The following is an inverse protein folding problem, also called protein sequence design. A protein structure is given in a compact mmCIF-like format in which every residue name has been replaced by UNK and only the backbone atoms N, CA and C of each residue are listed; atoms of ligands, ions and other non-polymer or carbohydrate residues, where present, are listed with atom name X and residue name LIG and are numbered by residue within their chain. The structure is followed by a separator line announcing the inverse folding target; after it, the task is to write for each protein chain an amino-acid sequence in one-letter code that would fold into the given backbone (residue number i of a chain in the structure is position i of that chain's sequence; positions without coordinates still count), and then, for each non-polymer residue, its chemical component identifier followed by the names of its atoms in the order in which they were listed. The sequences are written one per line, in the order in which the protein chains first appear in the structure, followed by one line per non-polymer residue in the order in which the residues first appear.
data_IF_801944309497
#
_entry.id   IF_801944309497
#
_cell.length_a   1.000
_cell.length_b   1.000
_cell.length_c   1.000
_cell.angle_alpha   90.00
_cell.angle_beta   90.00
_cell.angle_gamma   90.00
#
_symmetry.space_group_name_H-M   'P 1'
#
loop_
_entity.id
_entity.type
_entity.pdbx_description
1 polymer ?
#
# COMPACT_ATOMS: atom_id res chain seq x y z
N UNK A 1 32.78 10.58 2.44
CA UNK A 1 33.15 10.16 1.12
C UNK A 1 33.01 8.77 1.54
N UNK A 2 32.06 8.02 1.53
CA UNK A 2 31.74 6.43 1.56
C UNK A 2 30.79 6.43 0.05
N UNK A 3 31.39 5.19 -0.47
CA UNK A 3 31.05 4.83 -1.87
C UNK A 3 29.64 4.31 -1.75
N UNK A 4 28.69 4.69 -2.74
CA UNK A 4 27.11 4.64 -3.32
C UNK A 4 27.40 3.04 -2.84
N UNK A 5 26.16 1.77 -3.25
CA UNK A 5 25.71 1.00 -2.81
C UNK A 5 25.79 0.28 -4.63
N UNK A 6 27.18 0.28 -5.00
CA UNK A 6 27.05 -0.38 -6.05
C UNK A 6 27.70 -1.54 -6.40
N UNK A 7 26.22 -2.12 -6.06
CA UNK A 7 26.21 -3.80 -6.25
C UNK A 7 27.04 -4.27 -7.49
N UNK A 8 27.98 -4.72 -7.04
CA UNK A 8 29.29 -5.41 -8.26
C UNK A 8 28.44 -6.38 -8.85
N UNK A 9 28.11 -6.64 -9.86
CA UNK A 9 27.38 -7.18 -10.73
C UNK A 9 28.59 -7.91 -11.32
N UNK A 10 28.62 -9.18 -10.72
CA UNK A 10 29.50 -10.18 -11.63
C UNK A 10 29.26 -10.38 -12.73
N UNK A 11 30.37 -9.92 -13.69
CA UNK A 11 30.27 -9.75 -15.38
C UNK A 11 29.60 -11.66 -15.51
N UNK A 12 28.92 -12.02 -15.61
CA UNK A 12 28.72 -12.97 -16.90
C UNK A 12 27.45 -13.10 -18.07
N UNK A 13 27.86 -13.30 -19.25
CA UNK A 13 27.68 -13.28 -20.65
C UNK A 13 26.59 -13.04 -21.25
N UNK A 14 26.62 -11.70 -22.09
CA UNK A 14 25.88 -10.96 -22.81
C UNK A 14 24.89 -12.14 -22.99
N UNK A 15 23.48 -11.91 -22.76
CA UNK A 15 22.77 -12.36 -23.71
C UNK A 15 21.80 -11.48 -24.40
N UNK A 16 21.57 -11.74 -25.87
CA UNK A 16 20.95 -11.09 -26.48
C UNK A 16 20.11 -9.48 -25.95
N UNK A 17 20.78 -8.11 -25.80
CA UNK A 17 20.20 -7.55 -25.93
C UNK A 17 18.52 -6.64 -26.20
N UNK A 18 18.13 -7.36 -25.36
CA UNK A 18 16.64 -6.97 -25.21
C UNK A 18 16.55 -5.18 -25.56
N UNK A 19 15.71 -5.10 -26.98
CA UNK A 19 15.36 -3.59 -26.47
C UNK A 19 14.92 -2.70 -25.31
N UNK A 20 14.92 -1.21 -25.34
CA UNK A 20 15.00 -0.57 -24.04
C UNK A 20 13.18 -0.33 -23.88
N UNK A 21 12.52 -0.84 -24.78
CA UNK A 21 10.48 -1.06 -24.51
C UNK A 21 10.44 -1.97 -23.52
N UNK A 22 11.42 -2.85 -23.18
CA UNK A 22 11.15 -4.16 -22.38
C UNK A 22 11.30 -4.02 -21.09
N UNK A 23 12.00 -3.36 -20.81
CA UNK A 23 12.73 -2.81 -19.51
C UNK A 23 11.67 -1.43 -18.72
N UNK A 24 11.14 -0.82 -19.55
CA UNK A 24 10.34 0.03 -19.23
C UNK A 24 8.67 -0.42 -18.31
N UNK A 25 8.64 -1.34 -19.08
CA UNK A 25 6.91 -2.32 -19.26
C UNK A 25 7.12 -3.30 -17.84
N UNK A 26 8.42 -3.79 -17.38
CA UNK A 26 8.62 -4.44 -16.11
C UNK A 26 9.13 -3.31 -15.23
N UNK A 27 8.91 -2.18 -15.25
CA UNK A 27 9.45 -1.69 -13.92
C UNK A 27 7.84 -0.99 -14.03
N UNK A 28 7.04 -1.01 -14.52
CA UNK A 28 5.27 -0.53 -14.37
C UNK A 28 4.76 -1.79 -13.95
N UNK A 29 4.90 -2.72 -14.60
CA UNK A 29 4.11 -3.59 -14.28
C UNK A 29 4.60 -4.38 -12.53
N UNK A 30 6.23 -4.55 -12.16
CA UNK A 30 6.59 -4.57 -10.39
C UNK A 30 6.15 -3.46 -9.97
N UNK A 31 5.91 -2.14 -10.34
CA UNK A 31 5.70 -0.96 -9.27
C UNK A 31 3.39 -1.52 -9.01
N UNK A 32 2.93 -1.84 -9.80
CA UNK A 32 1.49 -2.04 -9.70
C UNK A 32 1.05 -3.49 -9.04
N UNK A 33 2.34 -4.23 -9.23
CA UNK A 33 2.23 -6.16 -8.52
C UNK A 33 2.51 -5.58 -6.92
N UNK A 34 3.63 -4.68 -6.27
CA UNK A 34 3.69 -4.23 -5.26
C UNK A 34 2.31 -3.33 -4.67
N UNK A 35 1.89 -2.17 -5.27
CA UNK A 35 0.60 -1.61 -4.56
C UNK A 35 -0.55 -2.63 -4.54
N UNK A 36 -0.89 -3.54 -5.17
CA UNK A 36 -2.01 -4.61 -5.39
C UNK A 36 -1.91 -5.57 -4.21
N UNK A 37 -0.46 -6.00 -4.24
CA UNK A 37 -0.16 -6.54 -2.75
C UNK A 37 -0.45 -6.27 -1.93
N UNK A 38 0.14 -4.90 -1.44
CA UNK A 38 0.30 -3.91 -0.28
C UNK A 38 -1.57 -3.83 0.02
N UNK A 39 -2.52 -3.41 -1.24
CA UNK A 39 -3.94 -3.24 -1.00
C UNK A 39 -4.78 -4.82 -0.43
N UNK A 40 -3.76 -5.87 -1.37
CA UNK A 40 -4.41 -6.85 -1.04
C UNK A 40 -4.59 -7.44 0.84
N UNK A 41 -3.14 -7.38 0.89
CA UNK A 41 -2.35 -7.54 2.58
C UNK A 41 -3.61 -7.08 3.40
N UNK A 42 -3.92 -5.57 2.90
CA UNK A 42 -4.28 -4.55 3.79
C UNK A 42 -5.74 -4.83 4.04
N UNK A 43 -6.54 -5.10 2.55
CA UNK A 43 -7.96 -5.59 2.64
C UNK A 43 -8.53 -7.13 3.34
N UNK A 44 -7.23 -7.84 3.18
CA UNK A 44 -7.26 -9.15 4.10
C UNK A 44 -7.87 -8.66 5.34
N UNK A 45 -6.35 -7.60 6.40
CA UNK A 45 -6.53 -7.17 7.61
C UNK A 45 -7.94 -6.88 8.18
N UNK A 46 -8.34 -6.43 7.04
CA UNK A 46 -9.79 -4.99 7.41
C UNK A 46 -10.72 -6.27 7.05
N UNK A 47 -10.63 -7.06 6.60
CA UNK A 47 -11.53 -8.12 6.25
C UNK A 47 -11.67 -8.76 7.68
N UNK A 48 -10.75 -9.99 8.19
CA UNK A 48 -10.27 -10.39 9.26
C UNK A 48 -10.81 -9.25 10.54
N UNK A 49 -10.93 -8.39 10.52
CA UNK A 49 -11.36 -7.08 12.01
C UNK A 49 -12.79 -7.05 11.65
N UNK A 50 -13.16 -6.48 10.70
CA UNK A 50 -14.54 -6.88 10.24
C UNK A 50 -15.21 -7.85 10.90
N UNK A 51 -14.76 -8.92 10.51
CA UNK A 51 -15.31 -10.13 10.68
C UNK A 51 -15.59 -10.60 12.42
N UNK A 52 -14.16 -10.05 13.10
CA UNK A 52 -14.35 -10.65 14.27
C UNK A 52 -15.02 -9.62 15.16
N UNK A 53 -14.58 -8.19 15.02
CA UNK A 53 -14.77 -7.09 15.90
C UNK A 53 -15.77 -6.19 15.38
N UNK A 54 -15.86 -6.13 13.96
CA UNK A 54 -16.40 -5.47 13.40
C UNK A 54 -15.44 -4.31 13.40
N UNK A 55 -15.51 -3.01 12.16
CA UNK A 55 -14.65 -1.81 11.92
C UNK A 55 -14.90 -0.84 11.99
N UNK A 56 -16.22 -0.50 12.16
CA UNK A 56 -17.17 0.81 11.95
C UNK A 56 -17.49 1.25 13.33
N UNK A 57 -17.49 1.96 13.37
CA UNK A 57 -18.23 2.63 14.82
C UNK A 57 -17.00 3.58 15.66
N UNK A 58 -17.68 3.32 17.07
CA UNK A 58 -16.56 3.43 18.28
C UNK A 58 -16.15 2.61 18.81
N UNK A 59 -15.15 2.69 19.57
CA UNK A 59 -14.72 1.24 20.44
C UNK A 59 -16.35 1.44 21.60
N UNK A 60 -17.47 2.07 21.77
CA UNK A 60 -18.43 1.79 22.66
C UNK A 60 -19.63 1.66 21.70
N UNK A 61 -19.24 1.53 20.24
CA UNK A 61 -20.34 1.51 19.75
C UNK A 61 -19.46 0.81 18.18
N UNK A 62 -19.73 -0.60 18.31
CA UNK A 62 -18.73 -1.60 17.17
C UNK A 62 -19.61 -2.08 16.19
N UNK A 63 -19.85 -1.48 15.18
CA UNK A 63 -20.21 -1.88 13.68
C UNK A 63 -19.64 -2.49 12.88
N UNK A 64 -20.02 -3.48 12.49
CA UNK A 64 -19.65 -4.37 11.39
C UNK A 64 -20.07 -4.06 9.65
N UNK A 65 -18.87 -3.50 9.15
CA UNK A 65 -19.32 -2.94 7.50
C UNK A 65 -19.55 -3.75 6.84
N UNK A 66 -20.44 -3.54 5.79
CA UNK A 66 -21.48 -4.42 4.65
C UNK A 66 -20.83 -4.40 3.61
N UNK A 67 -19.61 -4.79 3.12
CA UNK A 67 -18.84 -4.50 2.32
C UNK A 67 -19.70 -4.62 0.59
N UNK A 68 -20.27 -5.26 1.01
CA UNK A 68 -21.26 -5.36 -0.46
C UNK A 68 -22.34 -3.79 -0.78
N UNK A 69 -22.82 -3.27 0.34
CA UNK A 69 -22.91 -2.20 0.39
C UNK A 69 -21.80 -1.03 -0.15
N UNK A 70 -20.72 -1.48 0.26
CA UNK A 70 -19.87 -0.41 -0.50
C UNK A 70 -19.37 -0.39 -1.55
N UNK A 71 -19.08 -2.07 -2.04
CA UNK A 71 -18.68 -2.38 -3.49
C UNK A 71 -20.01 -2.09 -4.52
N UNK A 72 -21.12 -2.03 -3.87
CA UNK A 72 -22.13 -1.73 -4.72
C UNK A 72 -22.76 -0.28 -4.60
N UNK A 73 -22.04 0.54 -3.94
CA UNK A 73 -23.03 2.27 -3.58
C UNK A 73 -23.71 1.88 -2.97
N UNK A 74 -24.37 1.25 -2.27
CA UNK A 74 -25.58 0.84 -1.30
C UNK A 74 -26.63 0.33 -2.47
N UNK A 75 -26.49 0.02 -3.62
CA UNK A 75 -27.64 -0.76 -4.41
C UNK A 75 -27.79 -2.44 -4.39
N UNK A 76 -27.09 -2.83 -3.42
CA UNK A 76 -27.62 -4.42 -2.74
C UNK A 76 -27.83 -3.92 -1.64
N UNK A 77 -27.32 -3.14 -0.58
CA UNK A 77 -27.93 -2.66 0.96
C UNK A 77 -27.38 -1.69 0.82
N UNK A 78 -28.72 -1.38 1.32
CA UNK A 78 -28.81 0.29 1.86
C UNK A 78 -27.68 0.77 3.02
N UNK A 79 -27.42 -0.40 3.72
CA UNK A 79 -27.35 0.26 5.31
C UNK A 79 -25.29 -0.14 5.17
N UNK A 80 -24.21 0.87 5.07
CA UNK A 80 -22.91 0.56 4.78
C UNK A 80 -22.51 0.04 6.33
N UNK A 81 -23.07 0.24 7.58
CA UNK A 81 -22.77 -0.39 9.27
C UNK A 81 -24.17 -1.10 9.41
N UNK A 82 -23.49 -1.84 10.04
CA UNK A 82 -24.79 -2.99 11.22
C UNK A 82 -24.32 -2.62 12.55
N UNK A 83 -25.07 -3.04 13.45
CA UNK A 83 -24.80 -2.97 14.84
C UNK A 83 -24.43 -4.59 15.15
N UNK A 84 -25.33 -5.68 13.99
CA UNK A 84 -25.54 -6.89 14.07
C UNK A 84 -23.82 -7.37 13.78
N UNK A 85 -23.13 -8.05 14.95
CA UNK A 85 -21.62 -8.88 14.55
C UNK A 85 -22.13 -10.52 13.80
N UNK A 86 -23.16 -10.52 13.13
CA UNK A 86 -23.57 -11.63 11.97
C UNK A 86 -23.15 -11.50 11.03
N UNK A 87 -22.50 -12.77 10.77
CA UNK A 87 -21.90 -12.98 9.49
C UNK A 87 -22.27 -13.56 8.09
N UNK A 88 -22.15 -12.30 7.19
CA UNK A 88 -22.99 -12.23 5.98
C UNK A 88 -22.23 -12.95 4.56
N UNK A 89 -22.98 -14.02 4.29
CA UNK A 89 -22.06 -14.83 3.11
C UNK A 89 -21.67 -14.44 2.63
N UNK A 90 -22.88 -13.26 1.45
CA UNK A 90 -22.45 -13.05 0.57
C UNK A 90 -21.59 -11.56 0.26
N UNK A 91 -21.68 -10.66 1.49
CA UNK A 91 -21.12 -9.60 2.22
C UNK A 91 -19.52 -10.28 2.25
N UNK A 92 -19.29 -10.62 3.38
CA UNK A 92 -18.28 -11.02 3.84
C UNK A 92 -17.17 -12.24 2.82
N UNK A 93 -17.66 -13.18 2.39
CA UNK A 93 -17.10 -13.96 1.78
C UNK A 93 -16.76 -13.53 0.56
N UNK A 94 -17.77 -12.74 0.09
CA UNK A 94 -17.18 -12.07 -1.85
C UNK A 94 -16.30 -10.81 -1.18
N UNK A 95 -15.95 -9.95 -0.44
CA UNK A 95 -14.87 -9.50 0.01
C UNK A 95 -13.81 -10.18 0.71
N UNK A 96 -13.56 -11.40 1.02
CA UNK A 96 -12.51 -12.09 1.58
C UNK A 96 -11.84 -12.49 0.34
N UNK A 97 -12.93 -13.18 -0.34
CA UNK A 97 -12.31 -13.91 -1.94
C UNK A 97 -11.27 -12.93 -2.85
N UNK A 98 -12.11 -11.50 -2.94
CA UNK A 98 -11.65 -10.75 -3.79
C UNK A 98 -10.36 -10.38 -3.11
N UNK A 99 -10.12 -10.18 -1.85
CA UNK A 99 -8.83 -9.73 -1.38
C UNK A 99 -7.66 -10.63 -1.38
N UNK A 100 -8.39 -11.90 -0.82
CA UNK A 100 -7.11 -12.81 -0.63
C UNK A 100 -6.63 -12.83 -2.28
N UNK A 101 -7.68 -13.06 -3.48
CA UNK A 101 -7.46 -13.56 -4.84
C UNK A 101 -6.70 -12.44 -5.51
N UNK A 102 -6.67 -10.96 -4.97
CA UNK A 102 -5.44 -9.91 -5.23
C UNK A 102 -4.49 -9.91 -4.81
N UNK A 103 -4.16 -10.54 -3.42
CA UNK A 103 -2.77 -10.58 -2.56
C UNK A 103 -2.27 -11.98 -2.96
N UNK A 104 -2.80 -12.71 -3.40
CA UNK A 104 -2.18 -14.11 -3.93
C UNK A 104 -1.93 -13.87 -5.69
N UNK A 105 -2.71 -13.26 -6.41
CA UNK A 105 -2.16 -13.13 -7.75
C UNK A 105 -1.03 -12.04 -7.81
N UNK A 106 -0.94 -10.91 -6.80
CA UNK A 106 -0.04 -9.83 -7.19
C UNK A 106 1.05 -10.44 -6.01
N UNK A 107 1.09 -11.10 -5.04
CA UNK A 107 2.13 -12.00 -4.98
C UNK A 107 2.96 -12.89 -5.26
N UNK A 108 2.17 -13.80 -6.42
CA UNK A 108 2.89 -14.52 -7.01
C UNK A 108 3.77 -13.50 -8.07
N UNK A 109 2.72 -12.75 -9.03
CA UNK A 109 3.51 -11.49 -9.94
C UNK A 109 4.77 -10.92 -9.46
N UNK A 110 4.28 -10.28 -7.89
CA UNK A 110 6.02 -9.51 -7.30
C UNK A 110 6.91 -10.81 -7.17
N UNK A 111 6.76 -11.94 -6.72
CA UNK A 111 7.46 -13.01 -6.39
C UNK A 111 8.07 -13.76 -7.78
N UNK A 112 7.41 -13.52 -9.02
CA UNK A 112 8.34 -13.61 -10.16
C UNK A 112 9.23 -12.51 -10.80
N UNK A 113 8.71 -11.72 -10.64
CA UNK A 113 9.65 -10.28 -10.70
C UNK A 113 10.35 -9.99 -10.32
N UNK A 114 10.86 -10.31 -8.67
CA UNK A 114 11.88 -9.45 -8.23
C UNK A 114 12.68 -10.57 -7.70
N UNK A 115 14.12 -10.72 -7.64
CA UNK A 115 15.23 -11.34 -7.55
C UNK A 115 15.38 -11.87 -6.66
N UNK A 116 15.06 -12.69 -5.88
CA UNK A 116 14.55 -13.56 -4.32
C UNK A 116 13.32 -13.03 -3.86
N UNK A 117 12.39 -12.90 -4.61
CA UNK A 117 11.27 -13.16 -4.18
C UNK A 117 10.45 -11.67 -2.93
N UNK A 118 9.20 -12.12 -2.71
CA UNK A 118 8.55 -11.03 -1.33
C UNK A 118 9.56 -11.40 -0.52
N UNK A 119 10.30 -11.83 0.03
CA UNK A 119 11.40 -11.47 0.85
C UNK A 119 12.07 -10.39 0.98
N UNK A 120 13.01 -10.59 -0.42
CA UNK A 120 13.92 -9.59 -1.16
C UNK A 120 13.17 -8.03 -1.16
N UNK A 121 11.90 -8.57 -2.23
CA UNK A 121 10.99 -7.01 -1.85
C UNK A 121 10.52 -6.80 -0.66
N UNK A 122 10.14 -7.37 0.52
CA UNK A 122 9.91 -6.89 1.78
C UNK A 122 11.45 -5.93 2.57
N UNK A 123 12.22 -6.84 2.53
CA UNK A 123 13.67 -6.36 2.74
C UNK A 123 14.00 -4.74 2.30
N UNK A 124 13.84 -4.68 0.20
CA UNK A 124 13.74 -3.86 -0.08
C UNK A 124 12.84 -2.32 0.71
N UNK A 125 11.84 -2.82 0.74
CA UNK A 125 10.57 -1.67 1.19
C UNK A 125 11.27 -1.22 2.67
N UNK A 126 11.64 -1.93 3.66
CA UNK A 126 12.49 -1.64 5.23
C UNK A 126 13.79 -1.08 5.13
N UNK A 127 14.56 -1.66 3.93
CA UNK A 127 15.84 -0.91 3.93
C UNK A 127 16.26 0.26 2.68
N UNK A 128 14.67 0.42 2.24
CA UNK A 128 14.88 1.33 1.41
C UNK A 128 15.47 2.83 1.70
N UNK A 129 16.70 3.57 0.69
CA UNK A 129 16.95 4.98 1.50
C UNK A 129 16.34 6.10 1.39
N UNK A 130 15.28 6.08 0.92
CA UNK A 130 14.02 6.68 0.55
C UNK A 130 14.13 7.07 2.66
N UNK A 131 14.01 6.54 3.49
CA UNK A 131 13.54 6.24 4.99
C UNK A 131 14.82 7.43 5.68
N UNK A 132 16.09 7.04 4.89
CA UNK A 132 17.05 8.22 5.24
C UNK A 132 16.51 10.00 5.23
N UNK A 133 15.77 10.13 3.80
CA UNK A 133 15.41 10.85 3.64
C UNK A 133 15.06 11.72 4.77
N UNK A 134 14.25 11.01 5.41
CA UNK A 134 13.97 11.57 6.75
C UNK A 134 14.38 12.47 7.69
N UNK A 135 15.68 12.26 7.53
CA UNK A 135 16.92 12.68 8.83
C UNK A 135 17.53 13.58 7.77
N UNK A 136 18.08 13.56 6.58
CA UNK A 136 18.90 14.25 6.02
C UNK A 136 18.14 15.13 4.76
N UNK A 137 17.72 16.30 5.12
CA UNK A 137 17.21 17.23 3.60
C UNK A 137 18.32 17.43 2.80
N UNK A 138 20.41 17.81 3.82
CA UNK A 138 20.83 18.05 2.93
C UNK A 138 21.41 16.88 1.47
N UNK A 139 21.25 15.88 1.54
CA UNK A 139 21.53 14.81 0.87
C UNK A 139 19.98 14.48 0.18
N UNK A 140 18.92 14.51 0.40
CA UNK A 140 17.66 13.55 -0.22
C UNK A 140 17.30 15.28 -1.01
N UNK A 141 17.07 16.64 -0.26
CA UNK A 141 16.44 17.96 -1.14
C UNK A 141 15.40 17.81 -0.65
N UNK A 142 14.74 19.17 -0.19
CA UNK A 142 13.56 19.60 0.85
C UNK A 142 12.42 18.84 -0.16
N UNK A 143 12.38 18.47 -1.44
CA UNK A 143 10.97 18.12 -1.59
C UNK A 143 10.83 16.71 -1.23
N UNK A 144 11.99 15.57 -1.44
CA UNK A 144 12.09 14.27 -1.12
C UNK A 144 11.91 14.28 0.14
N UNK A 145 12.51 15.15 1.16
CA UNK A 145 12.14 14.90 3.00
C UNK A 145 10.71 15.09 3.05
N UNK A 146 10.50 16.39 2.27
CA UNK A 146 8.73 16.61 2.42
C UNK A 146 8.16 15.76 2.28
N UNK A 147 8.01 15.01 0.58
CA UNK A 147 7.02 13.82 0.52
C UNK A 147 7.34 12.47 1.35
N UNK A 148 8.64 11.91 1.93
CA UNK A 148 8.96 10.99 3.20
C UNK A 148 7.97 11.31 4.50
N UNK A 149 7.84 12.88 4.59
CA UNK A 149 7.30 13.15 5.98
C UNK A 149 5.69 12.70 5.51
N UNK A 150 5.44 13.08 4.53
CA UNK A 150 3.84 13.23 4.12
C UNK A 150 3.25 11.81 4.52
N UNK A 151 4.00 11.21 3.57
CA UNK A 151 3.88 9.62 3.42
C UNK A 151 3.60 8.83 4.90
N UNK A 152 4.40 9.33 5.77
CA UNK A 152 4.43 8.83 7.12
C UNK A 152 3.38 9.54 8.06
N UNK A 153 3.35 10.78 7.83
CA UNK A 153 2.44 11.32 8.55
C UNK A 153 0.90 11.04 8.32
N UNK A 154 1.03 10.77 6.53
CA UNK A 154 -0.38 9.90 6.52
C UNK A 154 -0.68 8.66 6.86
N UNK A 155 0.38 7.80 7.04
CA UNK A 155 -0.18 6.44 7.58
C UNK A 155 0.00 6.49 8.91
N UNK A 156 0.63 7.17 9.57
CA UNK A 156 0.63 7.39 10.77
C UNK A 156 -0.06 7.63 11.66
N UNK A 157 -0.94 8.40 11.30
CA UNK A 157 -2.10 9.13 11.47
C UNK A 157 -3.23 8.46 11.31
N UNK A 158 -3.19 7.56 10.20
CA UNK A 158 -4.51 6.06 10.02
C UNK A 158 -3.99 5.45 10.92
N UNK A 159 -3.03 4.83 11.11
CA UNK A 159 -2.86 4.01 12.04
C UNK A 159 -3.55 4.11 13.58
N UNK A 160 -2.80 5.28 13.81
CA UNK A 160 -3.07 6.11 15.17
C UNK A 160 -5.18 5.99 15.76
N UNK A 161 -5.34 7.06 14.45
CA UNK A 161 -7.07 6.87 14.27
C UNK A 161 -7.68 5.92 14.68
N UNK A 162 -7.62 4.93 13.66
CA UNK A 162 -7.71 3.64 13.52
C UNK A 162 -7.98 2.19 14.97
N UNK A 163 -6.68 2.52 15.51
CA UNK A 163 -6.49 2.56 16.80
C UNK A 163 -7.00 3.11 18.00
N UNK A 164 -7.11 4.53 18.23
CA UNK A 164 -7.65 4.94 19.35
C UNK A 164 -9.18 5.37 19.12
N UNK A 165 -9.63 4.84 18.11
CA UNK A 165 -10.94 5.16 18.06
C UNK A 165 -11.85 3.81 17.50
N UNK A 166 -10.88 2.64 17.65
CA UNK A 166 -11.13 1.36 16.73
C UNK A 166 -12.42 1.65 15.63
N UNK A 167 -12.25 2.57 14.67
CA UNK A 167 -12.87 2.68 13.33
C UNK A 167 -11.84 2.36 12.37
N UNK A 168 -11.74 1.62 11.63
CA UNK A 168 -11.10 1.45 10.60
C UNK A 168 -11.30 1.91 9.25
N UNK A 169 -12.69 1.68 9.00
CA UNK A 169 -13.63 2.40 7.68
C UNK A 169 -14.06 3.89 8.08
N UNK A 170 -13.09 4.71 8.39
CA UNK A 170 -13.70 6.29 8.55
C UNK A 170 -13.56 7.28 7.18
N UNK A 171 -14.43 7.60 6.75
CA UNK A 171 -14.25 8.48 5.62
C UNK A 171 -13.47 9.80 5.67
N UNK A 172 -13.58 10.59 6.81
CA UNK A 172 -12.90 11.71 7.14
C UNK A 172 -11.65 11.53 7.39
N UNK A 173 -11.28 10.27 7.84
CA UNK A 173 -9.58 9.69 8.28
C UNK A 173 -9.24 9.04 6.81
N UNK A 174 -9.95 8.92 6.06
CA UNK A 174 -9.37 8.10 4.93
C UNK A 174 -8.96 9.80 3.70
N UNK A 175 -9.85 10.21 4.22
CA UNK A 175 -9.54 11.66 2.94
C UNK A 175 -8.57 12.02 3.63
N UNK A 176 -8.31 12.53 4.74
CA UNK A 176 -7.00 13.14 5.04
C UNK A 176 -5.51 12.28 4.94
N UNK A 177 -5.87 10.47 5.13
CA UNK A 177 -5.06 9.54 4.49
C UNK A 177 -4.64 10.08 3.22
N UNK A 178 -5.52 10.00 2.43
CA UNK A 178 -5.23 9.81 0.94
C UNK A 178 -4.74 11.25 0.81
N UNK A 179 -5.12 12.46 1.18
CA UNK A 179 -4.54 13.51 0.91
C UNK A 179 -2.84 13.92 0.89
N UNK A 180 -2.85 13.16 2.38
CA UNK A 180 -1.06 13.17 2.06
C UNK A 180 -0.37 12.33 1.76
N UNK A 181 -0.83 11.09 1.40
CA UNK A 181 -0.46 10.40 0.83
C UNK A 181 -0.12 10.55 -1.14
N UNK A 182 -1.41 11.29 -1.06
CA UNK A 182 -1.22 11.76 -2.92
C UNK A 182 -0.33 12.63 -2.45
N UNK A 183 -0.24 13.90 -1.83
CA UNK A 183 0.76 15.02 -2.02
C UNK A 183 1.97 14.52 -1.66
N UNK A 184 2.07 13.27 -0.71
CA UNK A 184 3.72 12.85 -0.75
C UNK A 184 4.44 11.94 -1.72
N UNK A 185 3.08 11.33 -2.31
CA UNK A 185 3.85 10.84 -3.75
C UNK A 185 3.92 11.63 -4.60
N UNK A 186 3.09 12.85 -5.02
CA UNK A 186 3.41 14.06 -6.16
C UNK A 186 4.75 14.69 -5.56
N UNK A 187 4.73 14.51 -4.58
CA UNK A 187 6.43 15.71 -4.81
C UNK A 187 7.43 14.36 -4.54
N UNK A 188 7.02 12.98 -4.21
CA UNK A 188 8.33 12.38 -4.81
C UNK A 188 8.68 11.69 -6.05
N UNK A 189 7.13 12.12 -7.09
CA UNK A 189 7.54 12.10 -8.30
C UNK A 189 8.08 13.25 -8.89
N UNK A 190 8.01 14.83 -8.36
CA UNK A 190 8.50 15.82 -8.99
C UNK A 190 9.81 15.93 -8.72
N UNK A 191 10.47 15.19 -7.27
CA UNK A 191 11.90 15.12 -7.11
C UNK A 191 12.46 14.51 -7.75
N UNK A 192 11.81 13.03 -8.68
CA UNK A 192 12.48 12.44 -8.84
C UNK A 192 13.04 13.40 -10.87
N UNK A 193 11.81 13.69 -10.78
CA UNK A 193 11.85 14.17 -12.42
C UNK A 193 12.95 15.07 -12.67
N UNK A 194 13.31 16.08 -11.25
CA UNK A 194 14.45 17.14 -11.28
C UNK A 194 15.66 16.51 -11.42
N UNK A 195 15.79 15.00 -10.38
CA UNK A 195 17.13 14.28 -10.70
C UNK A 195 17.55 13.74 -12.10
N UNK A 196 16.52 13.58 -12.77
CA UNK A 196 17.04 13.47 -14.04
C UNK A 196 17.01 13.91 -15.28
N UNK A 197 16.90 15.32 -14.94
CA UNK A 197 17.64 16.67 -15.97
C UNK A 197 18.74 16.89 -15.40
#
# INVERSE_FOLDING_TARGET
MLPGCVTRAMVMTRAPVAGPMTEDNNRGSRSLASLAFALGIWGTMLGILNILFGIGGTAESKMKVVWAAYLSVGQLYPDLFVNDMVYRPYSDTVFMILVIGLTAWSGRQLHNSTEGGIVAWLQSVVTCEAWLSLMSTKEAGGKMTSAMWCLVLGLTFYIYQSIVHWNWVDVGVYSVTAALLGFGAALMFAAKAEAEE
#
